data_IF_935988386007
#
_entry.id   IF_935988386007
#
_cell.length_a   1.000
_cell.length_b   1.000
_cell.length_c   1.000
_cell.angle_alpha   90.00
_cell.angle_beta   90.00
_cell.angle_gamma   90.00
#
_symmetry.space_group_name_H-M   'P 1'
#
loop_
_entity.id
_entity.type
_entity.pdbx_description
1 polymer ?
#
# COMPACT_ATOMS: atom_id res chain seq x y z
N UNK A 1 5.02 32.79 21.71
CA UNK A 1 5.71 33.77 20.42
C UNK A 1 5.89 32.20 19.72
N UNK A 2 4.78 32.26 18.80
CA UNK A 2 5.65 31.25 17.89
C UNK A 2 6.28 31.67 16.87
N UNK A 3 7.16 31.29 16.57
CA UNK A 3 8.06 31.76 15.06
C UNK A 3 7.37 31.15 13.66
N UNK A 4 7.38 32.52 13.09
CA UNK A 4 6.99 32.10 11.55
C UNK A 4 7.25 30.83 10.88
N UNK A 5 7.05 30.24 10.15
CA UNK A 5 7.12 29.28 9.27
C UNK A 5 7.61 29.81 8.10
N UNK A 6 9.22 29.74 8.31
CA UNK A 6 10.06 30.39 7.23
C UNK A 6 10.34 29.64 5.88
N UNK A 7 9.63 28.25 5.79
CA UNK A 7 9.92 27.41 4.60
C UNK A 7 8.54 27.64 4.13
N UNK A 8 7.94 27.80 2.95
CA UNK A 8 6.86 27.50 2.45
C UNK A 8 6.50 26.22 2.36
N UNK A 9 5.44 26.06 2.64
CA UNK A 9 4.47 24.54 2.20
C UNK A 9 4.25 24.64 0.84
N UNK A 10 5.48 25.20 -0.23
CA UNK A 10 5.27 24.99 -1.13
C UNK A 10 6.65 23.67 -1.74
N UNK A 11 7.17 23.60 -0.40
CA UNK A 11 8.35 22.30 -0.73
C UNK A 11 7.75 20.75 0.11
N UNK A 12 6.86 21.11 0.91
CA UNK A 12 5.52 19.96 1.29
C UNK A 12 4.73 19.73 -0.43
N UNK A 13 4.26 20.88 -0.64
CA UNK A 13 3.20 20.74 -2.02
C UNK A 13 4.01 19.28 -3.28
N UNK A 14 4.97 19.51 -3.29
CA UNK A 14 6.18 18.77 -4.33
C UNK A 14 6.08 17.64 -3.99
N UNK A 15 5.48 17.27 -3.19
CA UNK A 15 5.36 15.52 -2.30
C UNK A 15 3.69 15.45 -2.94
N UNK A 16 3.14 16.41 -3.29
CA UNK A 16 1.54 15.95 -3.15
C UNK A 16 1.41 15.06 -4.82
N UNK A 17 1.75 15.00 -5.30
CA UNK A 17 1.39 13.91 -6.59
C UNK A 17 1.61 12.40 -6.24
N UNK A 18 2.73 12.39 -5.29
CA UNK A 18 2.96 11.11 -4.83
C UNK A 18 2.16 10.70 -3.65
N UNK A 19 1.83 11.81 -2.91
CA UNK A 19 0.92 11.74 -1.44
C UNK A 19 -0.86 10.94 -2.52
N UNK A 20 -0.90 12.16 -3.56
CA UNK A 20 -2.54 11.47 -3.49
C UNK A 20 -2.47 10.34 -4.41
N UNK A 21 -1.13 9.56 -5.02
CA UNK A 21 -1.58 8.36 -5.80
C UNK A 21 -1.51 7.46 -4.18
N UNK A 22 -0.41 7.61 -3.47
CA UNK A 22 -0.41 6.52 -1.90
C UNK A 22 -1.31 6.92 -1.36
N UNK A 23 -1.95 8.12 -1.29
CA UNK A 23 -3.39 7.75 -0.37
C UNK A 23 -4.53 7.26 -1.09
N UNK A 24 -4.61 7.27 -2.50
CA UNK A 24 -5.78 6.79 -3.45
C UNK A 24 -5.32 4.78 -3.14
N UNK A 25 -4.33 4.90 -2.99
CA UNK A 25 -3.69 3.23 -2.85
C UNK A 25 -4.07 2.96 -1.17
N UNK A 26 -3.85 3.19 -0.73
CA UNK A 26 -3.55 3.10 0.66
C UNK A 26 -5.54 3.19 1.68
N UNK A 27 -6.41 4.46 1.11
CA UNK A 27 -7.30 4.48 1.45
C UNK A 27 -8.60 4.55 0.52
N UNK A 28 -8.46 4.16 -0.47
CA UNK A 28 -9.73 3.68 -1.62
C UNK A 28 -9.45 2.40 -2.75
N UNK A 29 -8.65 1.81 -2.48
CA UNK A 29 -8.09 0.64 -3.40
C UNK A 29 -8.53 -0.49 -2.70
N UNK A 30 -9.42 -1.23 -2.54
CA UNK A 30 -9.98 -2.84 -2.67
C UNK A 30 -8.79 -3.61 -3.31
N UNK A 31 -8.82 -4.60 -2.91
CA UNK A 31 -7.58 -5.41 -3.01
C UNK A 31 -8.49 -6.85 -3.20
N UNK A 32 -8.10 -7.12 -4.61
CA UNK A 32 -8.70 -8.75 -4.89
C UNK A 32 -8.50 -9.91 -4.06
N UNK A 33 -9.65 -11.07 -4.10
CA UNK A 33 -9.46 -12.03 -3.10
C UNK A 33 -8.07 -13.04 -3.23
N UNK A 34 -7.71 -13.24 -2.47
CA UNK A 34 -6.63 -13.76 -2.07
C UNK A 34 -5.14 -12.96 -2.51
N UNK A 35 -5.44 -11.69 -2.99
CA UNK A 35 -3.97 -10.68 -3.16
C UNK A 35 -3.39 -10.77 -1.37
N UNK A 36 -1.88 -10.57 -1.47
CA UNK A 36 -1.08 -10.49 -0.61
C UNK A 36 -0.33 -9.11 -0.67
N UNK A 37 -0.55 -8.70 0.52
CA UNK A 37 0.11 -7.37 0.56
C UNK A 37 1.08 -7.26 2.01
N UNK A 38 2.31 -6.79 2.03
CA UNK A 38 3.25 -6.51 2.88
C UNK A 38 3.02 -5.87 3.74
N UNK A 39 3.00 -6.19 5.11
CA UNK A 39 2.37 -5.28 5.99
C UNK A 39 2.94 -3.76 6.63
N UNK A 40 4.26 -3.93 6.39
CA UNK A 40 4.92 -2.67 6.28
C UNK A 40 4.70 -1.53 5.32
N UNK A 41 3.40 -2.36 4.29
CA UNK A 41 3.40 -0.81 2.92
C UNK A 41 3.64 -1.41 2.07
N UNK A 42 3.52 -0.14 1.09
CA UNK A 42 4.27 0.33 -0.24
C UNK A 42 5.07 1.62 -0.52
N UNK A 43 6.42 1.91 -1.39
CA UNK A 43 6.86 3.01 -1.30
C UNK A 43 7.13 3.55 -2.43
N UNK A 44 6.89 5.03 -2.42
CA UNK A 44 7.36 5.79 -3.89
C UNK A 44 8.38 6.72 -3.66
N UNK A 45 9.47 6.46 -4.33
CA UNK A 45 10.58 7.79 -4.19
C UNK A 45 9.86 9.53 -4.13
N UNK A 46 10.11 10.19 -3.82
CA UNK A 46 9.54 11.78 -4.08
C UNK A 46 10.83 12.69 -4.30
N UNK A 47 10.92 14.31 -4.04
CA UNK A 47 11.62 14.98 -4.49
C UNK A 47 12.92 15.01 -2.78
N UNK A 48 14.31 15.74 -2.94
CA UNK A 48 14.47 15.76 -1.93
C UNK A 48 14.96 14.75 -0.98
N UNK A 49 15.30 13.55 -1.48
CA UNK A 49 15.98 12.10 -1.50
C UNK A 49 14.43 11.76 -0.31
N UNK A 50 13.75 12.38 -0.37
CA UNK A 50 12.49 11.45 0.42
C UNK A 50 11.90 10.43 -0.14
N UNK A 51 11.54 9.84 0.64
CA UNK A 51 10.89 8.55 0.21
C UNK A 51 8.75 8.66 0.94
N UNK A 52 8.32 8.42 0.50
CA UNK A 52 7.27 7.86 1.11
C UNK A 52 6.77 6.37 1.34
N UNK A 53 6.24 5.86 2.11
CA UNK A 53 6.03 4.54 2.44
C UNK A 53 4.54 4.57 3.52
N UNK A 54 3.50 3.97 2.27
CA UNK A 54 1.86 3.95 2.60
C UNK A 54 1.80 2.65 3.50
N UNK A 55 1.71 2.24 4.68
CA UNK A 55 1.44 1.27 5.56
C UNK A 55 0.35 1.11 6.10
N UNK A 56 -0.70 0.18 5.68
CA UNK A 56 -2.38 -0.22 5.62
C UNK A 56 -2.10 -0.51 7.45
N UNK A 57 -1.63 -0.94 8.18
CA UNK A 57 -1.45 -1.13 9.24
C UNK A 57 0.13 -0.54 9.99
N UNK A 58 -0.01 0.71 10.22
CA UNK A 58 0.77 1.73 10.78
C UNK A 58 0.90 1.98 11.88
N UNK A 59 1.97 2.97 13.16
CA UNK A 59 1.80 2.96 14.37
C UNK A 59 0.15 3.38 15.00
N UNK A 60 0.03 2.83 15.92
CA UNK A 60 -1.27 3.15 16.78
C UNK A 60 -2.21 2.14 15.42
N UNK A 61 -2.03 0.79 15.16
CA UNK A 61 -2.88 0.40 14.54
C UNK A 61 -3.29 0.84 13.14
N UNK A 62 -3.12 2.16 13.08
CA UNK A 62 -3.69 3.13 12.13
C UNK A 62 -3.15 3.33 11.02
N UNK A 63 -3.73 3.17 9.30
CA UNK A 63 -2.97 3.83 8.07
C UNK A 63 -2.40 5.09 7.98
N UNK A 64 -0.77 5.15 7.66
CA UNK A 64 -0.38 5.68 7.87
C UNK A 64 1.03 6.00 6.63
N UNK A 65 1.21 7.40 6.56
CA UNK A 65 2.29 7.58 6.03
C UNK A 65 3.40 8.13 6.53
N UNK A 66 4.54 6.99 6.28
CA UNK A 66 6.14 7.09 6.52
C UNK A 66 6.69 8.12 5.47
N UNK A 67 7.46 9.21 5.97
CA UNK A 67 8.87 9.92 5.46
C UNK A 67 9.55 9.51 5.85
N UNK A 68 10.50 9.16 4.79
CA UNK A 68 11.89 8.39 5.21
C UNK A 68 13.31 9.60 4.15
N UNK A 69 14.30 9.59 4.85
CA UNK A 69 15.57 10.18 3.95
C UNK A 69 15.80 9.05 3.27
N UNK A 70 15.99 9.30 2.45
CA UNK A 70 16.62 7.91 1.11
C UNK A 70 18.23 8.29 0.90
N UNK A 71 19.30 7.54 2.03
CA UNK A 71 20.75 7.57 1.58
C UNK A 71 21.31 7.01 0.12
N UNK A 72 21.50 8.40 -0.95
CA UNK A 72 22.68 8.13 -1.52
C UNK A 72 23.55 8.67 -1.91
N UNK A 73 24.35 10.31 -1.37
CA UNK A 73 25.24 10.87 -0.79
C UNK A 73 25.24 10.88 0.38
N UNK A 74 26.18 10.07 0.53
CA UNK A 74 26.84 9.97 1.91
C UNK A 74 28.48 9.43 1.84
N UNK A 75 29.28 10.54 2.16
CA UNK A 75 30.94 9.93 2.96
C UNK A 75 30.64 10.14 4.46
N UNK A 76 31.28 9.07 5.08
CA UNK A 76 30.77 8.38 6.70
C UNK A 76 31.07 9.33 7.61
N UNK A 77 31.64 10.37 7.70
CA UNK A 77 32.12 11.05 8.68
C UNK A 77 31.89 12.70 9.02
N UNK A 78 30.14 12.93 8.45
CA UNK A 78 29.72 14.06 8.42
C UNK A 78 28.34 13.74 9.29
N UNK A 79 27.62 14.74 9.80
CA UNK A 79 25.98 15.18 10.36
C UNK A 79 25.42 14.66 8.93
N UNK A 80 24.50 14.05 9.11
CA UNK A 80 23.45 14.04 8.08
C UNK A 80 22.80 15.43 7.21
N UNK A 81 23.48 15.92 6.12
CA UNK A 81 22.88 17.31 5.71
C UNK A 81 21.71 17.55 5.31
N UNK A 82 20.99 16.30 5.81
CA UNK A 82 19.54 15.81 5.00
C UNK A 82 18.97 15.11 6.13
N UNK A 83 18.52 15.81 7.17
CA UNK A 83 17.45 15.61 7.94
C UNK A 83 16.14 15.94 7.88
N UNK A 84 15.21 15.39 8.05
CA UNK A 84 14.06 16.18 8.69
C UNK A 84 13.91 17.13 9.09
N UNK A 85 13.08 18.43 8.63
CA UNK A 85 13.01 19.44 9.22
C UNK A 85 11.48 19.32 10.19
N UNK A 86 11.58 20.16 11.74
CA UNK A 86 10.42 20.08 11.99
C UNK A 86 9.57 20.68 11.38
N UNK A 87 9.46 21.72 10.66
CA UNK A 87 8.45 22.32 9.83
C UNK A 87 8.02 21.46 8.51
N UNK A 88 8.72 20.54 7.87
CA UNK A 88 8.63 19.65 7.03
C UNK A 88 7.60 18.87 7.67
N UNK A 89 7.53 18.09 8.68
CA UNK A 89 6.42 17.04 9.37
C UNK A 89 5.03 17.78 9.50
N UNK A 90 5.12 18.97 9.98
CA UNK A 90 3.62 19.86 9.78
C UNK A 90 3.15 20.33 8.67
N UNK A 91 3.95 20.95 7.71
CA UNK A 91 3.74 21.25 6.48
C UNK A 91 3.27 20.00 5.74
N UNK A 92 3.55 18.88 5.84
CA UNK A 92 2.87 17.79 5.47
C UNK A 92 1.80 17.59 5.92
N UNK A 93 1.77 17.03 7.12
CA UNK A 93 0.44 16.97 7.83
C UNK A 93 -0.52 17.72 7.83
N UNK A 94 -0.52 19.14 7.09
CA UNK A 94 -1.23 20.52 6.69
C UNK A 94 -1.76 19.97 5.19
N UNK A 95 -0.75 19.39 3.91
CA UNK A 95 -0.96 19.12 2.53
C UNK A 95 -2.29 18.11 2.94
N UNK A 96 -1.63 16.87 3.85
CA UNK A 96 -2.82 16.02 3.97
C UNK A 96 -4.10 16.02 4.76
N UNK A 97 -3.95 17.46 5.21
CA UNK A 97 -5.45 17.99 6.11
C UNK A 97 -6.01 18.38 4.61
N UNK A 98 -5.71 19.29 4.05
CA UNK A 98 -5.61 19.82 2.56
C UNK A 98 -6.34 19.02 1.63
N UNK A 99 -6.42 18.08 1.30
CA UNK A 99 -6.25 16.72 0.60
C UNK A 99 -7.36 16.12 1.18
N UNK A 100 -8.04 16.59 2.66
CA UNK A 100 -9.00 15.88 3.32
C UNK A 100 -9.15 14.91 4.01
N UNK A 101 -7.52 14.10 4.21
CA UNK A 101 -7.10 13.59 5.13
C UNK A 101 -6.42 14.18 6.35
N UNK A 102 -6.87 13.70 7.44
CA UNK A 102 -6.59 13.77 9.04
C UNK A 102 -5.69 13.45 9.55
N UNK A 103 -4.48 13.91 10.32
CA UNK A 103 -3.76 12.90 10.94
C UNK A 103 -4.63 12.72 12.25
N UNK A 104 -3.94 11.84 12.88
CA UNK A 104 -5.24 11.19 14.14
C UNK A 104 -3.47 11.49 15.35
N UNK A 105 -2.24 11.08 14.86
CA UNK A 105 -1.12 10.56 15.47
C UNK A 105 -0.43 10.87 14.86
N UNK A 106 0.78 11.29 15.43
CA UNK A 106 2.08 11.69 14.40
C UNK A 106 3.35 10.73 15.47
N UNK A 107 4.60 10.42 14.78
CA UNK A 107 5.90 10.33 15.52
C UNK A 107 7.29 10.28 14.40
N UNK A 108 7.58 10.78 15.14
CA UNK A 108 9.08 11.30 14.85
C UNK A 108 10.78 10.30 15.04
N UNK A 109 11.21 10.21 14.51
CA UNK A 109 12.80 8.91 14.84
C UNK A 109 13.69 10.29 15.41
N UNK A 110 14.54 9.61 16.52
CA UNK A 110 15.39 11.17 17.41
C UNK A 110 16.37 11.05 16.80
N UNK A 111 16.89 10.35 15.11
CA UNK A 111 17.82 10.96 14.26
C UNK A 111 17.00 12.00 12.96
N UNK A 112 16.07 12.28 13.28
CA UNK A 112 15.27 12.90 12.28
C UNK A 112 15.80 12.32 10.26
N UNK A 113 15.42 10.83 10.49
CA UNK A 113 15.24 10.45 9.48
C UNK A 113 13.99 9.54 9.07
N UNK A 114 13.68 9.53 9.84
CA UNK A 114 12.17 8.93 9.51
C UNK A 114 10.98 9.39 10.49
N UNK A 115 9.93 9.90 9.63
CA UNK A 115 8.53 10.55 10.88
C UNK A 115 7.61 9.83 9.93
N UNK A 116 6.72 9.41 10.91
CA UNK A 116 5.36 8.74 10.52
C UNK A 116 3.95 9.79 11.09
N UNK A 117 2.92 9.91 10.14
CA UNK A 117 1.52 10.26 10.12
C UNK A 117 0.73 9.31 9.96
N UNK A 118 -0.05 8.75 11.25
CA UNK A 118 -1.31 7.79 10.99
C UNK A 118 -2.47 9.29 10.83
N UNK A 119 -3.07 8.83 10.00
CA UNK A 119 -4.28 9.00 8.96
C UNK A 119 -5.46 8.39 10.52
N UNK A 120 -6.63 9.58 10.79
CA UNK A 120 -7.79 9.06 11.17
C UNK A 120 -8.27 8.17 10.79
N UNK A 121 -8.77 8.26 9.01
CA UNK A 121 -9.36 6.78 8.17
C UNK A 121 -8.81 5.67 8.32
N UNK A 122 -9.56 4.72 8.27
CA UNK A 122 -9.45 3.62 8.37
C UNK A 122 -8.80 3.22 6.96
N UNK A 123 -7.91 2.01 6.59
CA UNK A 123 -7.85 1.16 5.28
C UNK A 123 -9.15 0.80 4.87
N UNK A 124 -9.16 -0.13 3.44
CA UNK A 124 -10.09 -0.47 3.03
C UNK A 124 -9.63 -1.81 3.74
N UNK A 125 -10.93 -3.02 4.09
CA UNK A 125 -11.44 -3.84 5.14
C UNK A 125 -10.56 -5.31 3.92
N UNK A 126 -11.01 -5.26 3.07
CA UNK A 126 -9.81 -5.98 1.77
C UNK A 126 -8.24 -5.86 1.40
N UNK A 127 -7.69 -4.42 1.97
CA UNK A 127 -6.27 -4.46 2.15
C UNK A 127 -5.75 -4.91 3.63
N UNK A 128 -6.68 -4.49 4.41
CA UNK A 128 -6.41 -5.17 5.47
C UNK A 128 -6.34 -6.20 5.71
N UNK A 129 -7.04 -7.37 5.68
CA UNK A 129 -7.62 -8.79 4.76
C UNK A 129 -6.09 -9.21 4.03
N UNK A 130 -5.42 -8.41 3.13
CA UNK A 130 -4.39 -8.94 2.60
C UNK A 130 -3.11 -8.75 3.56
N UNK A 131 -3.20 -7.82 3.95
CA UNK A 131 -2.08 -7.64 4.95
C UNK A 131 -2.22 -8.67 6.08
N UNK A 132 -3.67 -9.20 6.32
CA UNK A 132 -3.55 -10.28 7.16
C UNK A 132 -2.98 -11.76 6.91
N UNK A 133 -3.23 -12.02 5.91
CA UNK A 133 -3.28 -13.11 4.81
C UNK A 133 -1.39 -13.09 4.92
N UNK A 134 -0.72 -12.37 4.54
CA UNK A 134 0.55 -12.17 4.35
C UNK A 134 1.20 -12.22 5.64
N UNK A 135 0.79 -11.58 6.76
CA UNK A 135 1.10 -12.49 8.07
C UNK A 135 1.41 -13.70 8.76
N UNK A 136 -0.09 -14.35 8.45
CA UNK A 136 -0.43 -15.60 8.41
C UNK A 136 0.31 -16.70 7.75
N UNK A 137 1.09 -16.13 6.63
CA UNK A 137 2.11 -16.64 5.66
C UNK A 137 1.24 -18.24 4.99
N UNK A 138 2.02 -18.91 4.38
CA UNK A 138 1.57 -19.66 3.63
C UNK A 138 0.42 -20.93 4.42
N UNK A 139 -0.71 -21.28 4.22
CA UNK A 139 -1.49 -22.15 4.75
C UNK A 139 -0.60 -23.50 4.46
N UNK A 140 -0.99 -24.07 3.32
CA UNK A 140 -0.02 -25.35 3.76
C UNK A 140 1.28 -25.16 4.00
N UNK A 141 2.05 -24.78 4.28
CA UNK A 141 3.59 -24.84 4.90
C UNK A 141 3.85 -24.54 6.36
N UNK A 142 2.72 -23.75 7.15
CA UNK A 142 2.82 -23.54 8.42
C UNK A 142 3.76 -22.17 8.47
N UNK A 143 3.40 -21.31 7.22
CA UNK A 143 3.82 -19.95 7.54
C UNK A 143 5.68 -19.90 6.70
N UNK A 144 6.27 -20.96 6.61
CA UNK A 144 7.87 -21.01 5.88
C UNK A 144 7.62 -20.19 4.85
N UNK A 145 8.25 -19.14 4.94
CA UNK A 145 8.56 -18.39 3.58
C UNK A 145 9.26 -19.23 2.96
N UNK A 146 8.79 -18.84 1.23
CA UNK A 146 9.69 -19.74 -0.03
C UNK A 146 9.15 -20.76 -0.55
N UNK A 147 8.29 -21.50 0.26
CA UNK A 147 7.92 -23.18 -0.23
C UNK A 147 7.21 -23.10 -1.17
N UNK A 148 6.29 -22.41 -1.70
CA UNK A 148 5.43 -22.90 -2.95
C UNK A 148 5.39 -21.41 -3.64
N UNK A 149 4.66 -21.47 -4.72
CA UNK A 149 4.15 -20.31 -5.42
C UNK A 149 2.78 -19.38 -5.34
N UNK A 150 2.83 -19.37 -3.81
CA UNK A 150 1.30 -18.33 -2.92
C UNK A 150 1.99 -17.41 -2.97
N UNK A 151 3.66 -17.12 -2.69
CA UNK A 151 3.82 -15.94 -1.81
C UNK A 151 3.52 -14.52 -3.55
N UNK A 152 4.23 -15.60 -4.59
CA UNK A 152 4.49 -15.17 -6.16
C UNK A 152 2.53 -14.57 -6.50
N UNK A 153 2.26 -15.79 -6.07
CA UNK A 153 0.30 -15.64 -6.98
C UNK A 153 -0.39 -14.31 -6.34
N UNK A 154 -0.47 -14.71 -5.20
CA UNK A 154 -0.62 -14.07 -4.18
C UNK A 154 -0.33 -12.10 -4.32
N UNK A 155 0.60 -12.26 -4.45
CA UNK A 155 1.32 -10.57 -4.56
C UNK A 155 0.98 -10.04 -5.78
N UNK A 156 1.23 -11.18 -7.21
CA UNK A 156 0.56 -10.85 -8.46
C UNK A 156 -0.48 -10.10 -8.83
N UNK A 157 -1.59 -10.88 -7.50
CA UNK A 157 -3.29 -10.46 -7.43
C UNK A 157 -3.09 -9.01 -6.83
N UNK A 158 -1.99 -8.73 -6.11
CA UNK A 158 -2.54 -7.34 -5.45
C UNK A 158 -2.26 -6.13 -6.36
N UNK A 159 -3.32 -5.82 -5.90
CA UNK A 159 -3.16 -3.40 -6.99
C UNK A 159 -1.92 -3.06 -6.04
N UNK A 160 -1.06 -3.24 -6.95
CA UNK A 160 -0.01 -2.26 -5.97
C UNK A 160 -0.15 -0.48 -5.64
N UNK A 161 0.39 -0.28 -5.46
CA UNK A 161 0.71 1.38 -5.22
C UNK A 161 1.37 1.90 -7.23
N UNK A 162 2.60 1.28 -7.36
CA UNK A 162 2.51 1.19 -8.89
C UNK A 162 1.63 1.16 -9.84
N UNK A 163 0.96 0.29 -9.94
CA UNK A 163 -0.32 0.14 -10.80
C UNK A 163 -1.24 1.55 -10.50
N UNK A 164 -1.55 1.75 -9.39
CA UNK A 164 -2.25 3.31 -9.01
C UNK A 164 -1.81 3.91 -9.90
N UNK A 165 -0.28 3.88 -9.84
CA UNK A 165 0.68 5.17 -10.18
C UNK A 165 0.48 4.72 -11.50
N UNK A 166 0.60 3.62 -12.38
CA UNK A 166 0.90 3.58 -13.79
C UNK A 166 -0.54 4.18 -14.33
N UNK A 167 -1.72 3.65 -13.57
CA UNK A 167 -3.16 4.02 -14.64
C UNK A 167 -3.11 5.34 -14.07
N UNK A 168 -2.70 6.37 -12.69
CA UNK A 168 -2.66 8.03 -12.96
C UNK A 168 -2.18 8.67 -14.18
N UNK A 169 -1.12 8.14 -14.50
CA UNK A 169 -0.16 8.33 -15.88
C UNK A 169 -1.06 8.28 -16.74
N UNK A 170 -1.70 7.08 -17.05
CA UNK A 170 -1.85 6.66 -18.14
C UNK A 170 -3.27 7.39 -18.57
N UNK A 171 -4.22 8.28 -17.42
CA UNK A 171 -5.34 8.78 -18.13
C UNK A 171 -5.11 10.25 -17.86
N UNK A 172 -3.86 10.80 -18.11
CA UNK A 172 -3.95 12.34 -18.11
C UNK A 172 -4.64 13.00 -19.50
N UNK A 173 -4.57 14.01 -19.49
CA UNK A 173 -5.77 14.46 -20.68
C UNK A 173 -5.88 14.54 -21.88
N UNK A 174 -6.28 13.74 -22.86
CA UNK A 174 -6.29 14.24 -23.75
C UNK A 174 -7.83 14.73 -24.40
N UNK A 175 -8.57 14.37 -23.11
CA UNK A 175 -10.48 14.41 -22.74
C UNK A 175 -10.50 15.75 -21.49
N UNK A 176 -10.04 16.55 -21.45
CA UNK A 176 -10.76 17.39 -20.44
C UNK A 176 -10.38 18.71 -21.11
N UNK A 177 -11.98 19.33 -22.07
CA UNK A 177 -11.67 20.93 -22.08
C UNK A 177 -11.58 21.39 -21.11
N UNK A 178 -11.12 23.33 -21.32
CA UNK A 178 -11.10 24.30 -20.22
C UNK A 178 -11.80 24.47 -19.45
N UNK A 179 -11.29 24.20 -17.93
CA UNK A 179 -11.40 24.92 -16.99
C UNK A 179 -10.22 24.98 -15.75
N UNK A 180 -10.13 25.66 -15.47
CA UNK A 180 -8.75 26.24 -13.86
C UNK A 180 -9.10 24.66 -13.06
N UNK A 181 -7.52 24.56 -12.95
CA UNK A 181 -7.04 23.62 -11.93
C UNK A 181 -7.43 23.88 -10.44
N UNK A 182 -8.69 23.76 -9.58
CA UNK A 182 -9.07 23.61 -8.36
C UNK A 182 -8.33 22.63 -7.71
N UNK A 183 -7.48 22.73 -6.96
CA UNK A 183 -7.25 21.26 -6.37
C UNK A 183 -7.92 20.74 -5.41
N UNK A 184 -8.94 20.58 -5.44
CA UNK A 184 -10.39 19.98 -4.74
C UNK A 184 -10.77 19.23 -6.16
N UNK A 185 -10.51 19.91 -7.39
CA UNK A 185 -11.27 19.28 -8.35
C UNK A 185 -10.33 17.79 -8.79
N UNK A 186 -8.93 18.51 -8.84
CA UNK A 186 -7.51 17.22 -8.97
C UNK A 186 -7.98 16.22 -8.10
N UNK A 187 -8.57 16.04 -6.83
CA UNK A 187 -8.56 15.42 -6.11
C UNK A 187 -9.55 14.77 -6.01
N UNK A 188 -10.91 15.35 -6.66
CA UNK A 188 -12.44 14.31 -7.14
C UNK A 188 -12.11 13.25 -8.17
N UNK A 189 -11.27 13.66 -9.37
CA UNK A 189 -10.95 13.06 -10.48
C UNK A 189 -10.13 11.87 -10.09
N UNK A 190 -8.78 12.14 -9.37
CA UNK A 190 -8.21 11.11 -8.41
C UNK A 190 -9.12 10.15 -7.51
N UNK A 191 -10.26 10.50 -6.79
CA UNK A 191 -11.17 9.63 -6.17
C UNK A 191 -11.95 8.74 -6.94
N UNK A 192 -12.26 8.38 -8.21
CA UNK A 192 -13.24 8.11 -9.23
C UNK A 192 -13.11 6.87 -8.97
N UNK A 193 -13.60 5.79 -8.77
CA UNK A 193 -13.73 4.39 -8.28
C UNK A 193 -13.54 3.35 -9.36
N UNK A 194 -12.02 2.69 -9.13
CA UNK A 194 -11.41 1.89 -9.79
C UNK A 194 -12.02 1.00 -10.10
N UNK A 195 -13.19 0.49 -10.60
CA UNK A 195 -14.05 -0.88 -10.97
C UNK A 195 -12.60 -1.76 -11.63
N UNK A 196 -12.22 -3.09 -11.21
CA UNK A 196 -11.87 -4.19 -12.13
C UNK A 196 -12.58 -4.12 -13.48
N UNK A 197 -11.29 -4.37 -14.29
CA UNK A 197 -11.82 -4.35 -16.16
C UNK A 197 -12.29 -5.69 -15.79
N UNK A 198 -13.90 -5.49 -16.56
CA UNK A 198 -14.89 -6.37 -16.63
C UNK A 198 -14.19 -7.15 -17.56
N UNK A 199 -14.21 -8.71 -17.37
CA UNK A 199 -13.78 -10.04 -18.07
C UNK A 199 -14.20 -10.16 -19.25
N UNK A 200 -14.09 -9.86 -20.55
CA UNK A 200 -14.76 -10.00 -21.73
C UNK A 200 -14.92 -11.61 -21.68
N UNK A 201 -16.42 -11.82 -21.81
CA UNK A 201 -16.47 -13.49 -21.58
C UNK A 201 -16.05 -14.11 -23.34
N UNK A 202 -14.91 -15.00 -23.04
CA UNK A 202 -14.67 -15.90 -24.10
C UNK A 202 -15.79 -17.10 -23.90
N UNK A 203 -16.96 -16.74 -24.79
CA UNK A 203 -17.60 -17.99 -24.99
C UNK A 203 -17.24 -19.06 -26.04
N UNK A 204 -16.41 -20.31 -25.84
CA UNK A 204 -16.40 -21.21 -26.65
C UNK A 204 -16.75 -22.81 -25.67
N UNK A 205 -18.48 -22.85 -26.20
CA UNK A 205 -18.50 -24.39 -26.23
C UNK A 205 -18.09 -25.27 -27.29
N UNK A 206 -17.47 -26.34 -27.17
CA UNK A 206 -17.74 -27.80 -27.55
C UNK A 206 -16.90 -28.89 -27.40
N UNK A 207 -17.17 -29.98 -26.60
CA UNK A 207 -17.86 -31.02 -27.14
C UNK A 207 -17.31 -31.68 -26.44
N UNK A 208 -18.71 -32.94 -26.08
CA UNK A 208 -18.56 -34.20 -24.95
C UNK A 208 -17.68 -34.85 -25.48
N UNK A 209 -17.08 -36.18 -24.90
CA UNK A 209 -17.07 -37.47 -24.59
C UNK A 209 -16.46 -38.40 -24.17
N UNK A 210 -17.07 -38.78 -22.37
CA UNK A 210 -17.05 -40.28 -22.53
C UNK A 210 -16.07 -40.61 -21.85
N UNK A 211 -15.99 -41.48 -20.40
CA UNK A 211 -15.12 -42.34 -20.13
C UNK A 211 -15.08 -42.34 -18.54
N UNK A 212 -16.36 -43.76 -18.21
CA UNK A 212 -16.34 -44.59 -17.42
C UNK A 212 -15.74 -45.48 -16.75
N UNK A 213 -15.66 -45.42 -15.43
CA UNK A 213 -15.90 -46.34 -14.39
C UNK A 213 -15.38 -46.19 -13.13
N UNK A 214 -15.60 -46.20 -11.74
CA UNK A 214 -15.39 -46.21 -10.57
C UNK A 214 -14.52 -47.29 -10.17
N UNK A 215 -13.44 -46.89 -8.73
CA UNK A 215 -13.11 -47.86 -8.02
C UNK A 215 -13.15 -47.22 -6.43
N UNK A 216 -14.08 -48.36 -5.65
CA UNK A 216 -14.41 -48.36 -4.44
C UNK A 216 -12.69 -49.02 -4.04
N UNK A 217 -12.09 -48.68 -2.47
CA UNK A 217 -11.16 -49.60 -1.44
C UNK A 217 -11.33 -48.52 -0.35
N UNK A 218 -12.33 -48.33 0.82
CA UNK A 218 -11.85 -49.19 1.84
C UNK A 218 -10.50 -49.52 2.71
N UNK A 219 -10.10 -49.01 3.68
CA UNK A 219 -10.20 -49.28 4.83
C UNK A 219 -9.63 -48.87 5.95
N UNK A 220 -9.94 -48.22 7.25
CA UNK A 220 -9.13 -48.37 8.82
C UNK A 220 -7.62 -48.42 8.50
N UNK A 221 -6.94 -47.99 9.09
CA UNK A 221 -6.11 -48.49 10.39
C UNK A 221 -5.94 -47.72 11.62
N UNK A 222 -6.80 -48.56 12.56
CA UNK A 222 -7.18 -48.33 13.94
C UNK A 222 -6.22 -49.25 14.49
N UNK A 223 -5.28 -49.66 15.01
CA UNK A 223 -4.43 -49.73 16.43
C UNK A 223 -3.64 -49.26 17.10
N UNK A 224 -3.54 -48.67 17.91
CA UNK A 224 -3.58 -49.16 19.39
C UNK A 224 -2.02 -49.92 19.87
N UNK A 225 -1.68 -48.81 20.56
CA UNK A 225 -0.59 -48.78 22.07
C UNK A 225 0.49 -50.00 22.46
N UNK A 226 1.22 -48.97 23.10
CA UNK A 226 1.67 -49.80 24.58
C UNK A 226 2.55 -48.44 24.77
N UNK A 227 2.62 -47.94 25.98
CA UNK A 227 3.32 -47.16 27.12
C UNK A 227 4.96 -48.00 27.72
N UNK A 228 5.51 -47.54 28.67
CA UNK A 228 6.54 -48.41 29.38
C UNK A 228 8.06 -48.57 28.91
N UNK A 229 8.99 -47.40 29.04
CA UNK A 229 10.08 -47.29 30.42
C UNK A 229 9.95 -45.99 29.87
#
# INVERSE_FOLDING_TARGET
MTRPHTSPPAEATAHLPLLLIGLRWLLDTEQPAGALIYPRGQTLNSVGNRRLRFTPEGFDGRPAVVVEVSDADRPPTRNPRNTLSDSEIDDLAFVLSDCGEHVGAAWRDDTHRSAALALAASAPSSLLAAAARYRQGCPTHGGAPWCCSWYRDGSQRAISIHDVHRAAVQCSPSDVATGEPDLTAAVRIARRPMHPPRSSGSRRSAGNRAGRHPMVFSDRCVLRGKGLR
#
